data_IF_058141899543
#
_entry.id   IF_058141899543
#
_cell.length_a   1.000
_cell.length_b   1.000
_cell.length_c   1.000
_cell.angle_alpha   90.00
_cell.angle_beta   90.00
_cell.angle_gamma   90.00
#
_symmetry.space_group_name_H-M   'P 1'
#
loop_
_entity.id
_entity.type
_entity.pdbx_description
1 polymer ?
#
# COMPACT_ATOMS: atom_id res chain seq x y z
N UNK A 1 21.17 -24.50 -71.56
CA UNK A 1 20.67 -23.94 -70.17
C UNK A 1 21.63 -23.51 -69.27
N UNK A 2 21.97 -22.20 -69.74
CA UNK A 2 23.10 -21.93 -68.52
C UNK A 2 22.53 -20.04 -68.38
N UNK A 3 21.71 -19.68 -67.94
CA UNK A 3 21.37 -18.02 -68.40
C UNK A 3 20.77 -18.28 -67.15
N UNK A 4 20.77 -18.56 -66.03
CA UNK A 4 19.98 -18.54 -64.84
C UNK A 4 20.83 -18.31 -63.81
N UNK A 5 21.48 -18.62 -63.55
CA UNK A 5 23.04 -18.79 -62.63
C UNK A 5 23.67 -17.07 -62.39
N UNK A 6 23.76 -16.82 -63.73
CA UNK A 6 24.28 -15.48 -63.96
C UNK A 6 23.69 -14.31 -63.25
N UNK A 7 22.43 -14.50 -63.54
CA UNK A 7 21.04 -13.72 -62.82
C UNK A 7 21.29 -13.49 -61.50
N UNK A 8 21.19 -14.64 -61.05
CA UNK A 8 21.45 -14.94 -59.53
C UNK A 8 22.47 -14.17 -59.02
N UNK A 9 23.59 -14.09 -59.42
CA UNK A 9 24.66 -13.58 -58.93
C UNK A 9 24.88 -12.02 -59.06
N UNK A 10 23.83 -11.54 -59.91
CA UNK A 10 24.19 -9.99 -59.94
C UNK A 10 22.96 -9.38 -59.21
N UNK A 11 22.00 -9.91 -58.68
CA UNK A 11 21.08 -9.22 -57.56
C UNK A 11 21.98 -9.29 -56.47
N UNK A 12 23.14 -9.78 -55.89
CA UNK A 12 23.60 -9.57 -55.13
C UNK A 12 25.39 -9.01 -55.13
N UNK A 13 25.10 -8.18 -56.24
CA UNK A 13 26.18 -7.04 -56.15
C UNK A 13 25.44 -5.84 -55.16
N UNK A 14 25.15 -5.98 -53.74
CA UNK A 14 24.81 -4.81 -52.81
C UNK A 14 25.67 -4.06 -53.52
N UNK A 15 24.99 -2.80 -53.85
CA UNK A 15 25.83 -1.43 -53.47
C UNK A 15 26.72 -1.39 -52.22
N UNK A 16 28.11 -1.46 -52.22
CA UNK A 16 28.99 -1.21 -51.02
C UNK A 16 28.75 0.25 -51.24
N UNK A 17 27.74 1.14 -50.85
CA UNK A 17 27.77 2.60 -50.48
C UNK A 17 28.30 2.80 -49.06
N UNK A 18 29.77 3.14 -48.82
CA UNK A 18 29.78 3.18 -47.36
C UNK A 18 28.78 4.43 -47.10
N UNK A 19 28.64 4.70 -45.35
CA UNK A 19 28.28 5.19 -44.66
C UNK A 19 28.62 6.75 -45.26
N UNK A 20 28.31 7.88 -44.98
CA UNK A 20 28.35 8.98 -45.22
C UNK A 20 29.05 9.65 -44.19
N UNK A 21 29.75 10.64 -43.70
CA UNK A 21 30.46 11.42 -42.58
C UNK A 21 28.83 11.87 -41.93
N UNK A 22 28.26 12.57 -42.70
CA UNK A 22 27.08 13.27 -42.58
C UNK A 22 26.23 12.59 -41.46
N UNK A 23 25.98 11.47 -42.80
CA UNK A 23 24.61 10.62 -41.67
C UNK A 23 25.08 10.15 -40.75
N UNK A 24 26.02 9.51 -40.51
CA UNK A 24 27.14 9.28 -39.11
C UNK A 24 26.32 10.02 -38.00
N UNK A 25 26.80 11.28 -38.51
CA UNK A 25 26.30 12.30 -37.52
C UNK A 25 25.53 12.97 -37.02
N UNK A 26 24.51 13.04 -37.62
CA UNK A 26 23.22 13.04 -38.20
C UNK A 26 22.28 11.69 -37.31
N UNK A 27 23.06 10.47 -37.40
CA UNK A 27 22.59 9.09 -36.47
C UNK A 27 22.48 9.56 -35.23
N UNK A 28 23.87 10.10 -34.85
CA UNK A 28 24.35 10.06 -33.38
C UNK A 28 23.63 11.20 -32.28
N UNK A 29 23.22 12.23 -33.93
CA UNK A 29 22.53 13.27 -33.08
C UNK A 29 20.97 12.72 -32.44
N UNK A 30 20.77 12.36 -33.63
CA UNK A 30 18.87 11.70 -32.89
C UNK A 30 19.08 10.43 -32.13
N UNK A 31 20.06 9.89 -31.75
CA UNK A 31 20.19 8.65 -31.04
C UNK A 31 20.87 9.15 -29.44
N UNK A 32 21.42 10.02 -29.54
CA UNK A 32 21.63 10.83 -28.36
C UNK A 32 20.61 11.61 -27.61
N UNK A 33 19.73 12.54 -28.35
CA UNK A 33 18.29 13.25 -28.54
C UNK A 33 17.42 11.93 -27.27
N UNK A 34 17.30 10.66 -28.22
CA UNK A 34 16.16 10.01 -27.85
C UNK A 34 17.02 9.31 -26.31
N UNK A 35 18.49 8.98 -25.98
CA UNK A 35 18.52 8.49 -25.08
C UNK A 35 18.46 9.36 -23.76
N UNK A 36 18.98 10.62 -24.00
CA UNK A 36 18.79 11.26 -23.36
C UNK A 36 17.25 12.00 -22.61
N UNK A 37 16.35 11.62 -23.11
CA UNK A 37 15.03 11.75 -23.00
C UNK A 37 14.40 10.32 -22.14
N UNK A 38 15.13 9.55 -23.22
CA UNK A 38 14.69 8.35 -22.36
C UNK A 38 14.93 7.81 -20.76
N UNK A 39 16.50 7.92 -20.81
CA UNK A 39 17.03 7.93 -19.41
C UNK A 39 16.56 9.12 -18.23
N UNK A 40 15.99 10.22 -18.67
CA UNK A 40 14.99 10.83 -17.42
C UNK A 40 14.06 9.95 -16.92
N UNK A 41 12.93 9.64 -18.19
CA UNK A 41 11.36 8.83 -18.24
C UNK A 41 11.90 7.76 -17.08
N UNK A 42 12.81 7.29 -17.55
CA UNK A 42 13.90 6.03 -16.38
C UNK A 42 13.81 6.21 -14.69
N UNK A 43 14.19 7.32 -14.66
CA UNK A 43 14.36 7.83 -13.19
C UNK A 43 13.35 8.42 -12.63
N UNK A 44 12.36 8.81 -13.63
CA UNK A 44 11.26 9.48 -12.90
C UNK A 44 9.78 7.85 -12.76
N UNK A 45 10.06 7.22 -13.54
CA UNK A 45 9.28 5.94 -13.32
C UNK A 45 9.54 5.34 -11.87
N UNK A 46 11.18 5.39 -11.78
CA UNK A 46 11.68 4.40 -10.57
C UNK A 46 11.23 5.60 -9.57
N UNK A 47 11.53 6.63 -9.50
CA UNK A 47 10.83 7.11 -8.19
C UNK A 47 9.38 6.98 -7.95
N UNK A 48 8.35 7.05 -8.99
CA UNK A 48 7.15 6.91 -8.75
C UNK A 48 6.62 5.37 -8.03
N UNK A 49 7.71 4.56 -9.07
CA UNK A 49 7.48 3.23 -8.24
C UNK A 49 8.01 3.14 -6.95
N UNK A 50 8.94 3.58 -6.29
CA UNK A 50 9.27 3.51 -5.10
C UNK A 50 8.51 4.14 -4.48
N UNK A 51 7.53 5.04 -4.89
CA UNK A 51 6.85 6.14 -3.79
C UNK A 51 5.26 4.82 -3.54
N UNK A 52 5.26 4.21 -4.97
CA UNK A 52 3.81 3.44 -4.58
C UNK A 52 4.11 2.25 -3.93
N UNK A 53 5.40 1.60 -4.12
CA UNK A 53 5.33 0.73 -3.46
C UNK A 53 5.86 0.63 -1.40
N UNK A 54 6.19 2.03 -1.10
CA UNK A 54 5.87 2.54 0.24
C UNK A 54 4.73 2.84 0.54
N UNK A 55 3.62 3.32 -0.47
CA UNK A 55 2.05 3.09 0.18
C UNK A 55 1.84 1.75 0.36
N UNK A 56 2.12 0.79 -0.53
CA UNK A 56 1.52 -0.31 -0.59
C UNK A 56 2.28 -0.94 0.34
N UNK A 57 3.20 -1.06 1.29
CA UNK A 57 3.67 -1.55 2.42
C UNK A 57 2.91 -1.35 2.91
N UNK A 58 2.94 -0.02 3.73
CA UNK A 58 2.56 1.14 4.67
C UNK A 58 0.49 0.89 4.89
N UNK A 59 0.28 0.62 3.74
CA UNK A 59 -1.39 -0.49 3.79
C UNK A 59 -1.11 -1.51 4.26
N UNK A 60 -0.12 -2.49 3.69
CA UNK A 60 -0.23 -3.70 3.89
C UNK A 60 0.18 -3.78 5.98
N UNK A 61 0.98 -3.64 6.09
CA UNK A 61 1.10 -3.22 7.58
C UNK A 61 -0.27 -2.90 8.11
N UNK A 62 -0.75 -1.88 7.87
CA UNK A 62 -2.10 -1.32 8.50
C UNK A 62 -3.12 -2.84 8.13
N UNK A 63 -3.36 -2.99 7.41
CA UNK A 63 -4.65 -4.51 7.23
C UNK A 63 -4.26 -5.29 8.09
N UNK A 64 -2.33 -5.80 8.34
CA UNK A 64 -2.21 -6.87 9.10
C UNK A 64 -2.84 -6.99 10.33
N UNK A 65 -2.40 -5.43 10.92
CA UNK A 65 -3.13 -5.12 12.00
C UNK A 65 -4.66 -5.27 12.32
N UNK A 66 -5.18 -4.88 11.32
CA UNK A 66 -6.82 -4.75 11.28
C UNK A 66 -7.24 -6.39 11.14
N UNK A 67 -6.57 -6.94 10.58
CA UNK A 67 -6.91 -8.65 10.40
C UNK A 67 -6.49 -9.13 11.95
N UNK A 68 -5.59 -9.09 12.68
CA UNK A 68 -5.30 -9.16 14.10
C UNK A 68 -6.89 -8.83 15.39
N UNK A 69 -6.79 -7.15 14.77
CA UNK A 69 -7.90 -6.82 15.53
C UNK A 69 -9.57 -7.50 14.77
N UNK A 70 -9.73 -7.66 13.77
CA UNK A 70 -10.94 -8.22 13.01
C UNK A 70 -11.16 -10.06 14.13
N UNK A 71 -9.55 -10.99 13.92
CA UNK A 71 -9.49 -11.92 14.70
C UNK A 71 -10.28 -12.13 16.64
N UNK A 72 -9.08 -10.64 16.90
CA UNK A 72 -10.25 -10.59 18.42
C UNK A 72 -11.07 -10.08 18.49
N UNK A 73 -11.91 -9.29 17.62
CA UNK A 73 -13.13 -8.82 17.56
C UNK A 73 -14.27 -9.90 17.40
N UNK A 74 -13.61 -11.00 17.26
CA UNK A 74 -14.96 -12.27 16.74
C UNK A 74 -14.52 -13.14 17.37
N UNK A 75 -13.06 -13.28 18.23
CA UNK A 75 -13.13 -13.91 19.55
C UNK A 75 -13.66 -13.71 20.41
N UNK A 76 -13.82 -12.23 20.82
CA UNK A 76 -14.47 -11.64 21.75
C UNK A 76 -15.93 -11.87 21.76
N UNK A 77 -15.98 -13.35 22.44
CA UNK A 77 -17.29 -14.08 22.29
C UNK A 77 -17.14 -14.20 24.15
N UNK A 78 -19.10 -13.66 24.48
CA UNK A 78 -18.91 -13.23 25.38
C UNK A 78 -18.71 -14.44 27.02
N UNK A 79 -18.46 -15.58 26.40
CA UNK A 79 -18.30 -16.49 27.34
C UNK A 79 -16.75 -16.61 28.31
N UNK A 80 -15.98 -15.78 27.16
CA UNK A 80 -14.59 -15.78 27.84
C UNK A 80 -13.98 -14.42 28.48
N UNK A 81 -15.45 -13.39 28.03
CA UNK A 81 -15.32 -11.87 28.56
C UNK A 81 -16.29 -12.01 30.16
N UNK A 82 -14.65 -11.81 31.16
CA UNK A 82 -15.75 -11.58 32.45
C UNK A 82 -17.10 -11.25 32.55
N UNK A 83 -17.37 -11.95 33.52
CA UNK A 83 -19.11 -12.05 33.61
C UNK A 83 -19.27 -10.16 33.85
N UNK A 84 -18.98 -9.62 34.33
CA UNK A 84 -19.26 -7.87 34.35
C UNK A 84 -19.59 -7.70 32.95
N UNK A 85 -18.38 -7.96 32.39
CA UNK A 85 -18.56 -7.17 30.61
C UNK A 85 -19.81 -7.58 29.80
N UNK A 86 -20.58 -8.87 30.54
CA UNK A 86 -21.85 -9.43 29.43
C UNK A 86 -22.76 -8.56 30.29
N UNK A 87 -23.01 -8.16 31.78
CA UNK A 87 -23.65 -7.39 32.51
C UNK A 87 -23.69 -6.20 32.03
N UNK A 88 -22.31 -5.40 31.63
CA UNK A 88 -22.52 -4.37 31.15
C UNK A 88 -23.07 -3.79 29.51
N UNK A 89 -23.40 -5.12 28.87
CA UNK A 89 -23.86 -5.28 27.77
C UNK A 89 -25.49 -5.12 27.83
N UNK A 90 -26.28 -6.02 28.95
CA UNK A 90 -27.39 -6.23 29.55
C UNK A 90 -27.71 -4.85 30.23
N UNK A 91 -27.01 -3.90 30.62
CA UNK A 91 -28.04 -3.11 31.66
C UNK A 91 -27.86 -2.07 31.25
N UNK A 92 -27.14 -1.08 30.20
CA UNK A 92 -27.09 -0.17 29.56
C UNK A 92 -25.24 0.15 28.62
N UNK A 93 -25.65 1.09 27.70
CA UNK A 93 -24.31 1.34 27.14
C UNK A 93 -23.80 0.83 26.00
N UNK A 94 -24.24 -0.41 25.36
CA UNK A 94 -23.42 -0.19 24.06
C UNK A 94 -21.75 0.46 24.16
N UNK A 95 -21.58 1.98 24.45
CA UNK A 95 -20.49 2.37 24.24
C UNK A 95 -19.56 2.29 25.85
N UNK A 96 -20.01 1.66 26.88
CA UNK A 96 -19.03 1.01 28.05
C UNK A 96 -18.48 -0.17 27.82
N UNK A 97 -19.31 -0.76 26.97
CA UNK A 97 -18.38 -2.34 26.45
C UNK A 97 -17.44 -2.19 25.03
N UNK A 98 -17.87 -1.28 24.06
CA UNK A 98 -16.53 -0.66 23.30
C UNK A 98 -15.54 -0.03 24.34
N UNK A 99 -15.68 0.66 24.84
CA UNK A 99 -14.80 1.55 25.93
C UNK A 99 -13.83 0.37 26.13
N UNK A 100 -14.77 -0.69 27.03
CA UNK A 100 -13.51 -1.51 27.79
C UNK A 100 -13.23 -2.80 26.60
N UNK A 101 -13.67 -2.89 25.71
CA UNK A 101 -13.00 -3.42 24.57
C UNK A 101 -11.38 -2.82 23.70
N UNK A 102 -12.07 -1.77 23.81
CA UNK A 102 -10.51 -0.32 23.72
C UNK A 102 -9.77 -0.55 24.30
N UNK A 103 -9.75 -0.83 25.39
CA UNK A 103 -8.22 -1.10 26.13
C UNK A 103 -8.02 -2.27 26.52
N UNK A 104 -8.54 -3.39 26.05
CA UNK A 104 -7.98 -4.82 25.57
C UNK A 104 -7.12 -4.74 24.53
N UNK A 105 -7.19 -4.02 23.46
CA UNK A 105 -6.55 -4.05 22.21
C UNK A 105 -4.64 -3.77 22.64
N UNK A 106 -3.99 -4.37 21.65
CA UNK A 106 -2.79 -4.81 21.78
C UNK A 106 -2.30 -3.06 21.05
N UNK A 107 -0.84 -2.74 21.98
CA UNK A 107 -0.72 -1.50 21.31
C UNK A 107 -0.18 -1.81 19.96
N UNK A 108 0.12 -0.74 19.03
CA UNK A 108 0.37 -1.18 17.59
C UNK A 108 1.88 -0.87 17.77
N UNK A 109 2.63 -1.87 16.75
CA UNK A 109 4.03 -1.96 16.40
C UNK A 109 4.34 -1.16 16.11
N UNK A 110 5.29 -0.39 16.08
CA UNK A 110 6.13 1.16 16.27
C UNK A 110 7.46 1.37 16.78
N UNK A 111 8.50 1.67 16.06
CA UNK A 111 8.62 1.59 14.76
C UNK A 111 8.13 0.69 13.54
N UNK A 112 7.93 1.04 12.38
CA UNK A 112 7.48 0.61 10.98
C UNK A 112 8.56 0.21 10.15
N UNK A 113 9.33 -0.61 9.81
CA UNK A 113 10.41 -0.22 8.77
C UNK A 113 10.34 -0.84 7.56
N UNK A 114 9.77 0.68 6.29
CA UNK A 114 9.40 0.33 5.08
C UNK A 114 10.48 0.87 3.76
N UNK A 115 10.98 -0.18 3.19
CA UNK A 115 11.81 0.28 2.34
C UNK A 115 13.11 0.70 2.75
N UNK A 116 14.08 0.27 3.97
CA UNK A 116 14.93 0.80 4.73
C UNK A 116 15.27 1.80 5.43
N UNK A 117 13.57 2.55 5.49
CA UNK A 117 13.18 4.18 5.98
C UNK A 117 12.71 3.79 7.40
N UNK A 118 13.01 3.90 8.66
CA UNK A 118 11.46 3.99 9.80
C UNK A 118 10.65 4.94 9.54
N UNK A 119 8.91 4.44 9.98
CA UNK A 119 8.10 5.25 10.40
C UNK A 119 7.40 4.74 10.93
N UNK A 120 6.90 6.07 11.60
CA UNK A 120 5.83 6.17 12.79
C UNK A 120 4.45 5.78 12.83
N UNK A 121 3.95 4.71 13.11
CA UNK A 121 2.51 3.82 13.01
C UNK A 121 2.03 4.45 14.10
N UNK A 122 0.63 5.82 13.99
CA UNK A 122 -0.17 5.91 14.46
C UNK A 122 -1.39 4.96 14.29
N UNK A 123 -2.08 4.79 15.68
CA UNK A 123 -3.49 4.19 15.61
C UNK A 123 -4.22 5.28 16.73
N UNK A 124 -5.37 5.63 16.52
CA UNK A 124 -6.21 6.53 17.38
C UNK A 124 -7.64 5.96 17.79
N UNK A 125 -8.08 5.84 18.58
CA UNK A 125 -9.33 5.22 18.59
C UNK A 125 -10.69 6.10 19.10
N UNK A 126 -11.50 6.33 18.00
CA UNK A 126 -12.72 7.30 18.63
C UNK A 126 -13.35 5.99 18.78
N UNK A 127 -14.58 6.95 19.64
CA UNK A 127 -15.79 6.04 19.79
C UNK A 127 -17.59 6.62 18.79
N UNK A 128 -17.50 6.77 18.10
CA UNK A 128 -18.99 6.57 17.51
C UNK A 128 -20.25 6.32 18.25
N UNK A 129 -21.23 7.21 18.13
CA UNK A 129 -22.61 6.67 18.52
C UNK A 129 -22.30 5.41 17.91
N UNK A 130 -23.52 4.45 18.57
CA UNK A 130 -23.86 3.22 17.82
C UNK A 130 -22.94 1.83 18.23
N UNK A 131 -22.53 1.89 19.02
CA UNK A 131 -21.39 0.54 19.17
C UNK A 131 -20.22 -0.27 17.96
N UNK A 132 -19.74 1.53 17.74
CA UNK A 132 -19.10 1.22 16.56
C UNK A 132 -18.07 1.68 16.88
N UNK A 133 -16.59 0.73 17.23
CA UNK A 133 -14.97 1.76 17.26
C UNK A 133 -14.20 1.83 16.31
N UNK A 134 -14.03 3.37 16.08
CA UNK A 134 -13.39 3.53 14.39
C UNK A 134 -12.22 4.01 15.06
N UNK A 135 -11.14 3.03 14.30
CA UNK A 135 -10.03 3.05 14.16
C UNK A 135 -9.42 3.75 13.31
N UNK A 136 -8.38 5.32 13.73
CA UNK A 136 -7.59 5.87 12.19
C UNK A 136 -6.50 5.61 12.69
N UNK A 137 -5.61 5.32 11.23
CA UNK A 137 -4.39 4.82 11.68
C UNK A 137 -4.17 5.94 10.46
N UNK A 138 -2.67 6.29 10.71
CA UNK A 138 -1.60 7.22 10.46
C UNK A 138 0.16 6.78 10.18
N UNK A 139 0.47 6.93 9.31
CA UNK A 139 1.56 6.17 8.87
C UNK A 139 2.50 7.86 8.68
N UNK A 140 3.38 7.89 9.37
CA UNK A 140 4.18 9.31 9.55
C UNK A 140 5.64 8.73 9.28
N UNK A 141 6.80 9.51 8.69
CA UNK A 141 8.06 9.51 8.39
C UNK A 141 8.56 10.02 10.09
N UNK A 142 9.24 9.22 10.56
CA UNK A 142 10.07 9.18 11.62
C UNK A 142 10.80 10.34 12.36
N UNK A 143 11.29 10.92 10.93
CA UNK A 143 12.12 12.12 11.30
C UNK A 143 10.94 13.11 10.95
N UNK A 144 10.06 13.21 10.79
CA UNK A 144 9.30 14.53 10.07
C UNK A 144 7.65 14.02 10.10
N UNK A 145 7.17 13.96 11.48
CA UNK A 145 5.63 14.01 11.49
C UNK A 145 4.89 14.81 10.92
N UNK A 146 5.34 16.17 10.05
CA UNK A 146 4.16 16.59 8.87
C UNK A 146 4.28 15.60 7.70
N UNK A 147 4.46 14.77 7.14
CA UNK A 147 4.94 13.98 6.59
C UNK A 147 4.10 12.53 6.64
N UNK A 148 2.82 12.58 6.25
CA UNK A 148 1.77 11.26 6.32
C UNK A 148 2.07 10.83 4.66
N UNK A 149 1.98 9.22 4.72
CA UNK A 149 2.33 8.17 3.54
C UNK A 149 1.35 7.55 3.28
N UNK A 150 0.48 7.07 4.44
CA UNK A 150 -0.90 6.37 4.46
C UNK A 150 -1.65 6.92 5.45
N UNK A 151 -2.98 6.89 5.02
CA UNK A 151 -3.89 7.29 6.46
C UNK A 151 -4.72 6.48 5.71
N UNK A 152 -5.77 5.35 7.03
CA UNK A 152 -6.41 4.73 6.64
C UNK A 152 -7.68 4.64 7.87
N UNK A 153 -8.87 4.58 7.70
CA UNK A 153 -9.72 4.58 8.85
C UNK A 153 -10.46 3.55 8.32
N UNK A 154 -10.86 2.50 9.63
CA UNK A 154 -11.64 1.42 9.71
C UNK A 154 -12.34 1.37 10.69
N UNK A 155 -13.87 0.91 10.60
CA UNK A 155 -14.98 0.50 11.68
C UNK A 155 -15.41 -0.75 11.45
N UNK A 156 -14.99 -1.08 13.10
CA UNK A 156 -14.67 -2.67 14.13
C UNK A 156 -16.22 -2.50 14.85
N UNK A 157 -16.88 -3.39 14.49
CA UNK A 157 -17.99 -4.02 15.66
C UNK A 157 -17.93 -5.23 16.06
N UNK A 158 -17.37 -5.47 17.05
CA UNK A 158 -17.43 -6.21 17.47
C UNK A 158 -18.87 -7.66 17.92
N UNK A 159 -18.25 -9.01 17.17
CA UNK A 159 -19.88 -9.67 17.10
C UNK A 159 -20.84 -9.55 18.24
N UNK A 160 -20.07 -9.82 19.73
CA UNK A 160 -21.13 -9.41 21.05
C UNK A 160 -21.92 -8.35 21.06
N UNK A 161 -21.46 -7.34 19.90
CA UNK A 161 -22.36 -6.07 20.08
C UNK A 161 -23.82 -6.35 19.18
N UNK A 162 -23.74 -7.27 18.83
CA UNK A 162 -25.16 -7.61 18.14
C UNK A 162 -25.96 -8.33 18.90
N UNK A 163 -25.46 -8.60 19.81
CA UNK A 163 -26.20 -9.67 21.05
C UNK A 163 -26.86 -9.13 22.03
N UNK A 164 -26.30 -7.51 22.20
CA UNK A 164 -26.46 -6.90 23.27
C UNK A 164 -28.10 -6.10 22.42
N UNK A 165 -29.01 -6.09 23.46
CA UNK A 165 -30.41 -5.75 23.52
C UNK A 165 -30.20 -4.07 23.12
N UNK A 166 -30.64 -3.82 21.81
CA UNK A 166 -30.27 -2.28 21.58
C UNK A 166 -31.54 -1.60 22.01
N UNK A 167 -31.41 -0.88 23.18
CA UNK A 167 -32.56 0.05 23.88
C UNK A 167 -32.75 0.67 22.52
N UNK A 168 -34.14 0.89 22.09
CA UNK A 168 -34.76 2.01 21.27
C UNK A 168 -34.98 3.26 21.70
#
# INVERSE_FOLDING_TARGET
MTNLWSLLLRLNQKQYRGFTFIEVLAGILIATTFTLIATQAIVIGTVFKVRARRVSEATNVIRADLEELRFLSTSANPENIDSQLIALCRQSFSTAFIESFANTLPPVNSPVVLLNKSYNLNRTETFSAWNVLRLSYSVEDAENANVVIAELQAEITPEASGSCPFIR
#
